data_IF_131003681902
#
_entry.id   IF_131003681902
#
_cell.length_a   1.000
_cell.length_b   1.000
_cell.length_c   1.000
_cell.angle_alpha   90.00
_cell.angle_beta   90.00
_cell.angle_gamma   90.00
#
_symmetry.space_group_name_H-M   'P 1'
#
loop_
_entity.id
_entity.type
_entity.pdbx_description
1 polymer ?
#
# COMPACT_ATOMS: atom_id res chain seq x y z
N UNK A 1 -20.60 18.80 -5.54
CA UNK A 1 -20.15 17.55 -6.74
C UNK A 1 -19.67 16.70 -5.68
N UNK A 2 -19.89 15.56 -5.81
CA UNK A 2 -19.65 14.95 -4.73
C UNK A 2 -18.78 13.30 -5.88
N UNK A 3 -17.54 13.00 -5.55
CA UNK A 3 -16.56 12.52 -6.45
C UNK A 3 -16.88 11.03 -6.36
N UNK A 4 -18.28 10.18 -6.86
CA UNK A 4 -18.37 9.03 -6.77
C UNK A 4 -17.17 8.11 -7.74
N UNK A 5 -16.45 7.72 -7.57
CA UNK A 5 -15.47 6.69 -8.46
C UNK A 5 -14.47 5.56 -8.20
N UNK A 6 -14.04 6.26 -6.61
CA UNK A 6 -13.39 5.72 -5.77
C UNK A 6 -13.68 5.26 -4.92
N UNK A 7 -13.57 3.64 -4.54
CA UNK A 7 -14.06 2.79 -3.96
C UNK A 7 -14.45 3.67 -2.17
N UNK A 8 -15.24 3.82 -1.69
CA UNK A 8 -15.61 4.36 -0.13
C UNK A 8 -14.70 4.07 0.91
N UNK A 9 -14.51 5.18 2.17
CA UNK A 9 -13.67 4.83 3.04
C UNK A 9 -14.35 3.23 4.06
N UNK A 10 -15.53 3.68 3.93
CA UNK A 10 -15.90 2.44 4.81
C UNK A 10 -15.84 0.97 4.68
N UNK A 11 -15.90 1.16 2.84
CA UNK A 11 -16.00 -0.56 2.61
C UNK A 11 -14.57 -0.71 2.55
N UNK A 12 -13.51 0.21 2.80
CA UNK A 12 -11.82 -0.04 2.53
C UNK A 12 -12.00 -0.39 3.87
N UNK A 13 -12.03 0.23 5.19
CA UNK A 13 -12.17 -0.06 6.05
C UNK A 13 -12.55 -1.44 6.63
N UNK A 14 -13.77 -1.69 6.23
CA UNK A 14 -14.22 -3.29 6.48
C UNK A 14 -13.66 -4.56 5.85
N UNK A 15 -13.09 -4.07 4.58
CA UNK A 15 -12.04 -5.21 4.39
C UNK A 15 -10.75 -5.12 5.10
N UNK A 16 -10.16 -3.59 5.42
CA UNK A 16 -8.69 -3.96 6.80
C UNK A 16 -9.25 -4.48 7.88
N UNK A 17 -10.51 -4.59 8.42
CA UNK A 17 -10.51 -5.17 9.59
C UNK A 17 -10.75 -6.97 9.25
N UNK A 18 -10.33 -7.33 8.36
CA UNK A 18 -10.68 -8.59 8.64
C UNK A 18 -8.95 -9.46 7.81
N UNK A 19 -7.91 -8.32 7.67
CA UNK A 19 -6.69 -8.99 7.29
C UNK A 19 -5.77 -8.74 8.44
N UNK A 20 -4.40 -9.16 7.73
CA UNK A 20 -3.24 -9.11 8.66
C UNK A 20 -2.58 -7.83 9.77
N UNK A 21 -1.85 -7.94 10.22
CA UNK A 21 -1.29 -6.95 11.19
C UNK A 21 -1.26 -5.81 10.50
N UNK A 22 -0.50 -5.34 9.02
CA UNK A 22 -0.38 -4.75 8.08
C UNK A 22 -1.96 -4.00 7.92
N UNK A 23 -2.94 -4.51 7.74
CA UNK A 23 -4.12 -4.05 7.46
C UNK A 23 -4.68 -3.06 8.59
N UNK A 24 -4.44 -4.02 9.77
CA UNK A 24 -4.85 -3.58 11.05
C UNK A 24 -4.08 -1.95 11.18
N UNK A 25 -3.20 -1.57 10.67
CA UNK A 25 -2.19 -0.57 11.09
C UNK A 25 -2.53 0.39 9.67
N UNK A 26 -2.86 0.04 8.61
CA UNK A 26 -4.15 1.19 7.51
C UNK A 26 -5.35 0.94 8.25
N UNK A 27 -6.28 0.78 8.84
CA UNK A 27 -7.00 0.69 9.57
C UNK A 27 -7.11 1.76 10.34
N UNK A 28 -5.91 1.99 11.52
CA UNK A 28 -6.06 3.24 12.39
C UNK A 28 -5.66 4.15 11.15
N UNK A 29 -4.74 4.25 10.27
CA UNK A 29 -4.04 4.97 9.50
C UNK A 29 -5.47 6.05 9.14
N UNK A 30 -6.43 5.55 8.81
CA UNK A 30 -7.94 5.50 7.82
C UNK A 30 -8.35 6.81 8.93
N UNK A 31 -8.77 5.47 10.02
CA UNK A 31 -9.43 6.16 11.78
C UNK A 31 -8.72 7.67 11.76
N UNK A 32 -7.50 7.74 11.54
CA UNK A 32 -6.38 8.95 11.81
C UNK A 32 -6.86 9.78 10.79
N UNK A 33 -7.66 9.97 10.28
CA UNK A 33 -8.47 11.01 8.95
C UNK A 33 -6.80 10.82 7.74
N UNK A 34 -6.32 9.60 7.61
CA UNK A 34 -5.20 9.23 6.27
C UNK A 34 -5.65 9.70 5.30
N UNK A 35 -5.02 10.02 3.72
CA UNK A 35 -5.63 10.43 2.69
C UNK A 35 -5.43 8.98 1.81
N UNK A 36 -6.49 8.80 0.78
CA UNK A 36 -6.29 7.41 0.29
C UNK A 36 -6.60 7.62 -0.88
N UNK A 37 -6.55 6.84 -1.48
CA UNK A 37 -6.59 7.03 -3.49
C UNK A 37 -6.47 5.40 -3.85
N UNK A 38 -7.36 5.33 -4.31
CA UNK A 38 -7.93 3.65 -5.55
C UNK A 38 -7.27 4.15 -6.74
N UNK A 39 -6.63 3.50 -7.51
CA UNK A 39 -6.74 3.42 -9.00
C UNK A 39 -7.13 2.81 -9.38
N UNK A 40 -8.26 3.19 -10.79
CA UNK A 40 -9.24 2.27 -10.96
C UNK A 40 -8.15 0.97 -12.06
N UNK A 41 -6.96 1.73 -12.84
CA UNK A 41 -5.85 1.20 -13.08
C UNK A 41 -5.57 -0.22 -12.54
N UNK A 42 -6.69 -1.61 -13.37
CA UNK A 42 -5.99 -2.64 -13.45
C UNK A 42 -4.49 -2.88 -13.87
N UNK A 43 -4.14 -3.31 -13.01
CA UNK A 43 -2.31 -3.77 -13.02
C UNK A 43 -1.78 -5.33 -13.08
N UNK A 44 -1.13 -5.40 -14.08
CA UNK A 44 -0.87 -7.27 -13.86
C UNK A 44 -0.05 -7.14 -12.74
N UNK A 45 -0.40 -8.26 -12.03
CA UNK A 45 0.23 -8.58 -10.59
C UNK A 45 1.67 -9.32 -10.55
N UNK A 46 1.90 -10.24 -11.82
CA UNK A 46 3.77 -10.24 -12.21
C UNK A 46 4.48 -9.13 -12.58
N UNK A 47 3.89 -7.63 -12.95
CA UNK A 47 4.75 -6.82 -13.06
C UNK A 47 4.49 -5.87 -11.62
N UNK A 48 3.85 -6.16 -11.11
CA UNK A 48 3.62 -5.43 -9.87
C UNK A 48 5.09 -6.03 -8.62
N UNK A 49 4.62 -7.50 -8.69
CA UNK A 49 5.33 -8.43 -8.23
C UNK A 49 7.13 -8.03 -8.67
N UNK A 50 7.48 -8.13 -9.86
CA UNK A 50 8.91 -7.83 -10.39
C UNK A 50 9.02 -6.25 -9.66
N UNK A 51 8.67 -5.14 -10.12
CA UNK A 51 8.77 -3.73 -9.21
C UNK A 51 8.78 -3.72 -7.67
N UNK A 52 7.80 -4.83 -7.25
CA UNK A 52 7.53 -4.65 -5.36
C UNK A 52 8.94 -5.48 -4.95
N UNK A 53 9.06 -6.16 -6.02
CA UNK A 53 10.50 -7.39 -5.26
C UNK A 53 11.85 -6.93 -5.32
N UNK A 54 12.12 -5.63 -6.41
CA UNK A 54 12.77 -4.56 -6.71
C UNK A 54 13.09 -3.63 -5.09
N UNK A 55 11.89 -3.10 -5.10
CA UNK A 55 11.60 -2.31 -3.73
C UNK A 55 12.20 -2.92 -2.62
N UNK A 56 11.74 -3.72 -2.26
CA UNK A 56 11.98 -4.72 -0.83
C UNK A 56 13.31 -4.85 -1.18
N UNK A 57 14.16 -5.32 -1.91
CA UNK A 57 15.32 -5.54 -2.12
C UNK A 57 16.37 -4.40 -1.74
N UNK A 58 15.16 -3.29 -2.51
CA UNK A 58 16.10 -1.66 -1.94
C UNK A 58 15.73 -0.85 -0.60
N UNK A 59 14.62 -1.95 -0.45
CA UNK A 59 13.89 -0.75 1.24
C UNK A 59 14.57 -1.78 2.35
N UNK A 60 15.19 -3.43 1.99
CA UNK A 60 16.08 -4.18 3.01
C UNK A 60 17.37 -3.95 3.19
N UNK A 61 17.91 -3.21 2.06
CA UNK A 61 19.19 -2.98 2.04
C UNK A 61 19.69 -1.33 2.76
N UNK A 62 18.08 -0.43 2.49
CA UNK A 62 18.62 0.50 3.50
C UNK A 62 17.91 0.94 4.63
N UNK A 63 17.58 -0.40 4.99
CA UNK A 63 16.96 -0.83 6.38
C UNK A 63 15.31 -0.11 6.54
N UNK A 64 14.78 0.71 5.82
CA UNK A 64 13.50 0.86 5.73
C UNK A 64 12.83 -0.17 6.22
N UNK A 65 11.81 0.30 7.39
CA UNK A 65 10.90 -0.94 7.96
C UNK A 65 9.59 -0.82 6.65
N UNK A 66 9.50 -2.11 6.98
CA UNK A 66 8.59 -2.49 6.17
C UNK A 66 7.47 -3.14 6.57
N UNK A 67 6.46 -3.64 6.02
CA UNK A 67 5.32 -4.58 7.15
C UNK A 67 4.40 -5.09 5.98
N UNK A 68 4.58 -6.18 5.53
CA UNK A 68 3.41 -7.10 4.75
C UNK A 68 3.81 -7.18 3.65
N UNK A 69 5.16 -6.24 2.67
CA UNK A 69 5.12 -6.37 1.51
C UNK A 69 6.05 -7.77 0.94
N UNK A 70 6.93 -8.32 1.96
CA UNK A 70 7.17 -9.83 1.72
C UNK A 70 5.99 -11.13 1.12
N UNK A 71 4.82 -10.58 1.94
CA UNK A 71 3.50 -11.46 2.26
C UNK A 71 3.11 -10.84 0.76
N UNK A 72 2.93 -9.45 0.31
CA UNK A 72 2.22 -9.00 -0.74
C UNK A 72 2.76 -9.44 -1.95
N UNK A 73 4.05 -9.49 -2.36
CA UNK A 73 4.67 -9.78 -3.16
C UNK A 73 4.67 -11.57 -3.39
N UNK A 74 4.71 -12.34 -2.49
CA UNK A 74 4.07 -13.98 -2.38
C UNK A 74 2.62 -14.12 -2.77
N UNK A 75 2.08 -13.18 -2.38
CA UNK A 75 0.39 -13.63 -2.98
C UNK A 75 0.48 -12.92 -4.29
N UNK A 76 1.08 -11.71 -4.41
CA UNK A 76 0.84 -11.16 -6.06
C UNK A 76 1.40 -12.18 -6.76
N UNK A 77 2.08 -13.20 -6.88
CA UNK A 77 2.86 -13.94 -7.64
C UNK A 77 1.79 -15.84 -7.54
N UNK A 78 1.25 -15.62 -6.35
CA UNK A 78 0.38 -16.77 -6.72
C UNK A 78 -0.86 -15.90 -7.47
N UNK A 79 -1.53 -14.86 -7.50
CA UNK A 79 -2.58 -14.39 -7.92
C UNK A 79 -2.08 -13.70 -10.20
N UNK A 80 -3.05 -14.36 -10.68
CA UNK A 80 -2.80 -14.20 -11.39
C UNK A 80 -3.86 -13.58 -12.73
N UNK A 81 -4.88 -12.98 -12.09
CA UNK A 81 -5.87 -11.82 -12.00
C UNK A 81 -5.40 -10.52 -12.11
N UNK A 82 -5.74 -9.39 -12.70
CA UNK A 82 -4.93 -7.97 -12.96
C UNK A 82 -6.18 -7.82 -11.43
N UNK A 83 -5.18 -6.64 -10.77
CA UNK A 83 -5.21 -6.38 -9.50
C UNK A 83 -5.75 -4.48 -9.84
N UNK A 84 -6.45 -4.22 -8.40
CA UNK A 84 -6.46 -2.57 -8.61
C UNK A 84 -5.37 -2.46 -7.32
N UNK A 85 -4.31 -1.38 -7.78
CA UNK A 85 -3.90 -0.49 -6.48
C UNK A 85 -4.92 0.58 -5.70
N UNK A 86 -4.46 0.08 -4.77
CA UNK A 86 -5.09 1.20 -3.56
C UNK A 86 -3.60 1.45 -3.04
N UNK A 87 -3.58 3.04 -2.05
CA UNK A 87 -2.85 3.40 -1.53
C UNK A 87 -3.11 4.31 -0.26
N UNK A 88 -2.73 4.23 1.19
CA UNK A 88 -3.27 4.84 1.99
C UNK A 88 -2.12 5.42 2.66
N UNK A 89 -2.16 6.62 2.97
CA UNK A 89 -0.83 7.83 3.68
C UNK A 89 -1.75 8.41 4.61
N UNK A 90 -0.75 7.78 5.69
CA UNK A 90 -0.87 8.68 7.20
C UNK A 90 -0.89 10.03 7.24
N UNK A 91 -1.64 10.73 7.64
CA UNK A 91 -1.54 11.96 7.71
C UNK A 91 -0.68 12.56 8.36
N UNK A 92 0.12 12.06 9.25
CA UNK A 92 1.76 11.82 9.35
C UNK A 92 2.67 12.01 8.14
N UNK A 93 2.32 11.60 7.33
CA UNK A 93 3.13 10.87 6.05
C UNK A 93 4.53 10.03 6.23
N UNK A 94 4.12 9.80 7.53
CA UNK A 94 5.47 8.26 7.82
C UNK A 94 5.28 7.06 7.48
N UNK A 95 3.87 6.51 7.06
CA UNK A 95 3.70 5.50 6.77
C UNK A 95 2.72 6.05 5.42
N UNK A 96 3.42 4.78 4.36
CA UNK A 96 2.54 4.39 3.07
C UNK A 96 2.22 3.12 2.91
N UNK A 97 0.61 2.81 3.55
CA UNK A 97 0.16 1.49 2.77
C UNK A 97 -0.46 1.42 1.56
N UNK A 98 0.21 0.46 1.09
CA UNK A 98 -0.01 0.12 -0.83
C UNK A 98 -1.21 -1.22 -0.50
N UNK A 99 -2.14 -1.11 -0.90
CA UNK A 99 -3.53 -2.00 -1.09
C UNK A 99 -3.23 -2.89 -2.42
N UNK A 100 -3.58 -4.10 -2.78
CA UNK A 100 -3.90 -4.96 -3.80
C UNK A 100 -5.33 -5.30 -3.52
N UNK A 101 -6.09 -4.96 -4.34
CA UNK A 101 -7.55 -5.16 -5.14
C UNK A 101 -7.79 -6.00 -5.71
N UNK A 102 -8.73 -6.94 -6.00
CA UNK A 102 -9.30 -7.75 -6.75
C UNK A 102 -9.24 -6.41 -7.86
N UNK A 103 -10.15 -7.13 -8.99
CA UNK A 103 -10.38 -6.59 -10.35
C UNK A 103 -11.67 -6.07 -9.98
N UNK A 104 -12.70 -6.56 -9.26
CA UNK A 104 -13.91 -5.89 -8.74
C UNK A 104 -13.59 -4.65 -7.77
N UNK A 105 -12.67 -4.42 -7.02
CA UNK A 105 -12.31 -3.71 -5.80
C UNK A 105 -12.45 -4.78 -4.68
N UNK A 106 -13.92 -5.65 -4.76
CA UNK A 106 -14.66 -6.33 -3.85
C UNK A 106 -13.86 -7.07 -2.47
N UNK A 107 -12.77 -7.14 -2.69
CA UNK A 107 -11.51 -8.12 -2.32
C UNK A 107 -10.11 -7.62 -2.10
N UNK A 108 -9.59 -7.36 -0.54
CA UNK A 108 -8.22 -7.37 -0.30
C UNK A 108 -7.64 -8.79 -0.35
N UNK A 109 -6.84 -8.67 -1.71
CA UNK A 109 -6.04 -9.63 -2.15
C UNK A 109 -4.44 -9.39 -1.14
N UNK A 110 -4.18 -8.37 -1.10
CA UNK A 110 -2.96 -8.32 -0.39
C UNK A 110 -2.97 -6.63 0.04
N UNK A 111 -2.07 -6.50 1.67
CA UNK A 111 -1.71 -5.23 1.97
C UNK A 111 0.07 -4.93 2.17
N UNK A 112 0.15 -4.23 2.18
CA UNK A 112 1.81 -3.88 2.08
C UNK A 112 1.83 -2.20 2.77
N UNK A 113 2.67 -1.98 3.94
CA UNK A 113 3.24 -0.88 4.35
C UNK A 113 4.13 -0.82 4.19
N UNK A 114 4.81 0.45 4.12
CA UNK A 114 5.78 1.02 3.69
C UNK A 114 6.78 2.01 5.05
N UNK A 115 7.20 2.43 5.74
CA UNK A 115 7.49 3.42 6.74
C UNK A 115 7.98 4.07 5.28
N UNK A 116 7.91 5.16 5.04
CA UNK A 116 8.43 6.23 4.78
C UNK A 116 9.62 6.82 5.96
N UNK A 117 10.77 6.79 5.65
CA UNK A 117 11.81 7.61 6.76
C UNK A 117 11.33 9.26 5.78
N UNK A 118 11.03 10.18 6.62
CA UNK A 118 11.28 11.26 6.38
C UNK A 118 12.04 11.66 5.55
N UNK A 119 12.41 12.06 4.17
CA UNK A 119 13.95 12.59 4.00
C UNK A 119 14.05 13.44 4.60
N UNK A 120 15.31 12.59 5.68
CA UNK A 120 16.11 13.71 7.21
C UNK A 120 17.21 13.56 6.35
N UNK A 121 17.35 15.40 6.18
CA UNK A 121 18.50 15.86 5.68
C UNK A 121 19.75 15.38 5.17
N UNK A 122 19.38 14.89 4.21
CA UNK A 122 20.71 13.98 3.56
C UNK A 122 21.37 15.88 2.26
N UNK A 123 22.28 15.96 3.34
CA UNK A 123 23.20 17.55 2.99
C UNK A 123 22.95 18.61 2.62
N UNK A 124 22.69 19.12 3.13
CA UNK A 124 23.28 20.40 3.07
C UNK A 124 24.48 20.70 3.28
N UNK A 125 25.34 20.01 2.74
CA UNK A 125 26.95 20.38 2.24
C UNK A 125 27.28 20.50 1.22
N UNK A 126 27.45 21.95 0.69
CA UNK A 126 28.31 22.50 -0.33
C UNK A 126 28.49 23.78 -0.14
N UNK A 127 29.72 24.20 -0.18
CA UNK A 127 30.16 25.32 0.30
C UNK A 127 29.96 26.54 -0.32
#
# INVERSE_FOLDING_TARGET
MPQGGAMEREQLERLLGGGDKTSAAALAALRADASYVVWDGMTSPKALATVYGRRLRHTLRKGIETSGLAQAVQRLDLYSRPVRLGQIRTADGSWIFVLFLDADGSTLVACTGVRRSPPGSARQDTC
#
